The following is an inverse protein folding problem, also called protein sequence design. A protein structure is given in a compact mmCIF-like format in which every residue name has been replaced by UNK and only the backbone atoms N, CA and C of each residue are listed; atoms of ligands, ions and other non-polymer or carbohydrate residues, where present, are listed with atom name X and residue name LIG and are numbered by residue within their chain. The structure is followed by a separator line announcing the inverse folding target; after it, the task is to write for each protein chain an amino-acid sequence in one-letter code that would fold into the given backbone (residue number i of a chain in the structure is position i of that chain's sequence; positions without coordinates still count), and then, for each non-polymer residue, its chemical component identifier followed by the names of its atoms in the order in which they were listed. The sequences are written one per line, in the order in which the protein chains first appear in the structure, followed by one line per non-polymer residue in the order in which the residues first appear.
data_IF_711773042537
#
_entry.id   IF_711773042537
#
_cell.length_a   1.000
_cell.length_b   1.000
_cell.length_c   1.000
_cell.angle_alpha   90.00
_cell.angle_beta   90.00
_cell.angle_gamma   90.00
#
_symmetry.space_group_name_H-M   'P 1'
#
loop_
_entity.id
_entity.type
_entity.pdbx_description
1 polymer ?
#
# COMPACT_ATOMS: atom_id res chain seq x y z
N UNK A 1 12.82 -12.06 14.42
CA UNK A 1 11.92 -11.98 12.88
C UNK A 1 12.52 -10.36 12.56
N UNK A 2 12.33 -10.90 10.81
CA UNK A 2 12.57 -9.54 9.85
C UNK A 2 10.52 -9.02 9.68
N UNK A 3 10.70 -7.54 9.56
CA UNK A 3 9.20 -7.52 9.40
C UNK A 3 9.21 -7.73 8.00
N UNK A 4 7.71 -7.75 7.73
CA UNK A 4 7.12 -7.54 6.18
C UNK A 4 6.85 -6.75 6.03
N UNK A 5 7.50 -6.34 4.25
CA UNK A 5 7.17 -4.91 3.61
C UNK A 5 5.67 -5.32 2.86
N UNK A 6 4.87 -4.69 3.10
CA UNK A 6 3.56 -4.94 1.93
C UNK A 6 3.58 -3.82 0.94
N UNK A 7 3.33 -4.21 -0.28
CA UNK A 7 3.07 -3.27 -1.37
C UNK A 7 1.96 -3.39 -1.71
N UNK A 8 0.91 -2.21 -1.79
CA UNK A 8 -0.52 -2.01 -2.29
C UNK A 8 -0.51 -0.93 -2.90
N UNK A 9 -0.81 -1.27 -4.38
CA UNK A 9 -1.36 -0.62 -5.59
C UNK A 9 -1.78 -1.20 -7.18
N UNK A 10 -1.71 -0.63 -7.98
CA UNK A 10 -2.03 -1.10 -9.42
C UNK A 10 -1.19 -2.46 -9.50
N UNK A 11 -1.75 -3.14 -10.42
CA UNK A 11 -1.17 -4.60 -10.83
C UNK A 11 0.13 -4.23 -11.42
N UNK A 12 0.80 -3.28 -12.48
CA UNK A 12 2.03 -3.17 -12.85
C UNK A 12 2.96 -2.92 -11.71
N UNK A 13 2.57 -2.15 -10.53
CA UNK A 13 2.99 -1.39 -9.46
C UNK A 13 3.82 -2.85 -8.68
N UNK A 14 2.43 -3.45 -8.48
CA UNK A 14 2.35 -4.48 -7.50
C UNK A 14 3.35 -6.16 -8.27
N UNK A 15 3.40 -6.00 -9.23
CA UNK A 15 4.58 -7.07 -9.97
C UNK A 15 5.60 -6.51 -9.62
N UNK A 16 6.41 -5.13 -9.84
CA UNK A 16 7.64 -4.96 -10.08
C UNK A 16 8.13 -5.44 -8.74
N UNK A 17 7.52 -5.25 -7.29
CA UNK A 17 7.75 -5.18 -6.02
C UNK A 17 7.78 -6.58 -5.85
N UNK A 18 7.05 -7.44 -6.11
CA UNK A 18 6.76 -8.90 -6.22
C UNK A 18 8.50 -9.46 -7.02
N UNK A 19 8.71 -9.21 -7.74
CA UNK A 19 9.90 -9.65 -8.47
C UNK A 19 11.44 -8.99 -7.54
N UNK A 20 11.33 -8.11 -6.71
CA UNK A 20 12.29 -7.75 -5.78
C UNK A 20 12.07 -8.67 -4.41
N UNK A 21 10.93 -9.14 -4.31
CA UNK A 21 10.73 -10.05 -3.45
C UNK A 21 9.61 -9.52 -1.99
N UNK A 22 8.87 -8.26 -2.50
CA UNK A 22 7.94 -7.84 -1.85
C UNK A 22 6.66 -8.76 -1.90
N UNK A 23 5.97 -8.97 -0.32
CA UNK A 23 4.61 -9.04 -0.96
C UNK A 23 3.47 -7.93 -1.30
N UNK A 24 2.68 -8.28 -2.30
CA UNK A 24 1.95 -7.42 -3.09
C UNK A 24 0.17 -7.49 -2.86
N UNK A 25 -0.22 -6.38 -2.85
CA UNK A 25 -1.81 -6.70 -3.30
C UNK A 25 -1.98 -5.58 -4.06
N UNK A 26 -2.74 -5.80 -4.84
CA UNK A 26 -3.73 -5.08 -5.97
C UNK A 26 -4.71 -4.39 -5.47
N UNK A 27 -4.78 -2.91 -5.29
CA UNK A 27 -5.90 -2.53 -5.08
C UNK A 27 -6.95 -2.08 -6.01
N UNK A 28 -8.25 -1.99 -6.08
CA UNK A 28 -8.71 -1.85 -6.89
C UNK A 28 -10.46 -0.87 -6.76
N UNK A 29 -10.07 -0.49 -5.56
CA UNK A 29 -10.87 0.42 -5.09
C UNK A 29 -10.75 1.65 -4.32
N UNK A 30 -11.18 2.60 -3.43
CA UNK A 30 -10.94 3.77 -2.80
C UNK A 30 -10.81 3.73 -1.40
N UNK A 31 -10.90 4.26 -0.60
CA UNK A 31 -10.39 4.50 0.78
C UNK A 31 -10.62 3.43 1.64
N UNK A 32 -12.34 3.17 1.36
CA UNK A 32 -12.73 1.71 2.11
C UNK A 32 -12.15 0.42 2.17
N UNK A 33 -12.05 -0.13 0.68
CA UNK A 33 -11.14 -1.13 0.30
C UNK A 33 -9.91 -0.67 0.83
N UNK A 34 -9.04 0.06 0.68
CA UNK A 34 -7.96 0.45 1.64
C UNK A 34 -8.11 0.14 2.73
N UNK A 35 -9.10 0.74 3.31
CA UNK A 35 -9.18 0.40 4.96
C UNK A 35 -9.45 -0.53 5.53
N UNK A 36 -10.21 -1.15 5.19
CA UNK A 36 -10.31 -2.76 4.90
C UNK A 36 -9.24 -3.68 5.03
N UNK A 37 -8.54 -3.47 3.96
CA UNK A 37 -7.23 -4.03 3.64
C UNK A 37 -6.44 -3.84 5.15
N UNK A 38 -6.04 -2.71 5.51
CA UNK A 38 -5.04 -2.16 6.35
C UNK A 38 -5.80 -3.09 7.98
N UNK A 39 -6.89 -3.05 8.31
CA UNK A 39 -7.36 -3.73 9.39
C UNK A 39 -7.34 -5.29 9.16
N UNK A 40 -7.17 -6.19 7.94
CA UNK A 40 -7.08 -7.40 7.81
C UNK A 40 -5.33 -7.38 8.08
N UNK A 41 -4.52 -6.69 7.84
CA UNK A 41 -2.96 -7.35 7.50
C UNK A 41 -2.43 -8.00 8.85
N UNK A 42 -1.72 -8.58 8.67
CA UNK A 42 -1.23 -9.74 10.01
C UNK A 42 -0.23 -8.55 10.56
N UNK A 43 -0.09 -8.88 11.54
CA UNK A 43 0.70 -8.57 13.03
C UNK A 43 2.33 -8.13 12.21
N UNK A 44 2.83 -9.20 11.40
CA UNK A 44 4.25 -9.33 10.88
C UNK A 44 4.35 -8.17 9.56
N UNK A 45 3.51 -7.45 9.53
CA UNK A 45 3.15 -6.25 8.55
C UNK A 45 4.32 -5.10 9.47
N UNK A 46 5.27 -4.83 8.97
CA UNK A 46 6.00 -3.93 9.98
C UNK A 46 5.61 -2.48 9.29
N UNK A 47 5.93 -2.61 7.57
CA UNK A 47 5.87 -1.34 6.73
C UNK A 47 4.89 -1.52 5.13
N UNK A 48 3.69 -0.54 5.15
CA UNK A 48 2.96 -0.65 4.05
C UNK A 48 3.66 0.66 3.22
N UNK A 49 3.75 -0.12 1.58
CA UNK A 49 3.97 0.72 0.54
C UNK A 49 2.89 1.02 -0.64
N UNK A 50 2.81 2.14 -0.69
CA UNK A 50 1.60 2.90 -1.54
C UNK A 50 1.53 3.59 -2.50
N UNK A 51 1.53 2.67 -3.85
CA UNK A 51 1.46 3.66 -4.90
C UNK A 51 1.00 4.33 -4.39
N UNK A 52 1.75 6.11 -5.35
CA UNK A 52 1.35 7.30 -5.11
C UNK A 52 -0.09 7.83 -5.86
N UNK A 53 -0.25 7.60 -7.06
CA UNK A 53 -1.08 7.35 -8.34
C UNK A 53 -2.53 7.13 -7.09
N UNK A 54 -2.32 5.88 -6.05
CA UNK A 54 -3.47 5.64 -5.47
C UNK A 54 -3.95 6.05 -3.81
N UNK A 55 -2.73 7.56 -3.57
CA UNK A 55 -3.14 8.22 -2.98
C UNK A 55 -4.40 8.52 -3.01
N UNK A 56 -4.97 8.83 -3.92
CA UNK A 56 -6.35 9.23 -3.49
C UNK A 56 -7.13 8.54 -2.62
N UNK A 57 -6.81 6.93 -2.67
CA UNK A 57 -7.55 6.02 -1.80
C UNK A 57 -7.14 6.21 -0.59
N UNK A 58 -5.97 7.18 -0.08
CA UNK A 58 -5.70 7.52 1.12
C UNK A 58 -6.54 8.47 1.68
N UNK A 59 -7.90 8.25 1.76
CA UNK A 59 -9.10 9.07 2.80
C UNK A 59 -8.96 9.17 4.51
N UNK A 60 -10.05 9.53 5.09
CA UNK A 60 -10.48 9.21 6.22
C UNK A 60 -10.44 8.06 6.73
N UNK A 61 -11.28 6.87 6.14
CA UNK A 61 -11.19 5.74 6.77
C UNK A 61 -9.62 5.24 7.58
N UNK A 62 -9.13 4.89 5.64
CA UNK A 62 -7.95 4.40 6.17
C UNK A 62 -6.77 5.10 7.20
N UNK A 63 -6.85 6.52 7.18
CA UNK A 63 -5.76 7.24 7.97
C UNK A 63 -6.40 6.69 9.34
N UNK A 64 -7.78 6.23 9.54
CA UNK A 64 -7.75 5.85 11.25
C UNK A 64 -7.55 4.96 11.69
N UNK A 65 -7.56 4.26 10.49
CA UNK A 65 -6.54 2.54 10.37
C UNK A 65 -4.79 3.17 10.36
N UNK A 66 -4.30 3.74 9.94
CA UNK A 66 -3.13 3.96 10.33
C UNK A 66 -2.89 4.39 11.64
N UNK A 67 -3.60 5.28 11.87
CA UNK A 67 -3.72 6.13 13.20
C UNK A 67 -3.64 5.41 14.42
N UNK A 68 -4.58 3.97 14.48
CA UNK A 68 -4.50 2.86 15.29
C UNK A 68 -3.58 2.12 15.67
N UNK A 69 -2.78 1.66 14.33
CA UNK A 69 -2.26 0.61 14.29
C UNK A 69 -0.77 0.91 14.24
N UNK A 70 -0.32 1.88 13.95
CA UNK A 70 1.03 2.79 14.29
C UNK A 70 2.09 1.84 13.13
N UNK A 71 1.59 1.68 11.79
CA UNK A 71 2.06 0.72 11.37
C UNK A 71 2.67 1.93 9.85
N UNK A 72 4.41 2.36 9.53
CA UNK A 72 4.81 3.36 8.36
C UNK A 72 3.69 3.27 7.12
N UNK A 73 3.67 4.10 6.76
CA UNK A 73 3.53 3.81 5.81
C UNK A 73 4.25 4.75 4.52
N UNK A 74 4.76 4.21 3.66
CA UNK A 74 5.82 4.98 2.76
C UNK A 74 4.80 5.36 0.85
N UNK A 75 4.82 6.31 0.70
CA UNK A 75 4.26 6.87 -0.32
C UNK A 75 5.14 6.37 -1.76
N UNK A 76 4.96 5.39 -3.01
CA UNK A 76 6.47 5.99 -4.08
C UNK A 76 5.35 5.58 -5.07
N UNK A 77 5.88 6.77 -6.06
CA UNK A 77 5.87 7.16 -7.15
C UNK A 77 5.31 5.78 -8.33
N UNK A 78 3.90 5.79 -8.61
CA UNK A 78 3.50 4.52 -9.48
C UNK A 78 4.01 4.99 -10.64
N UNK A 79 4.88 4.60 -11.84
CA UNK A 79 5.28 4.94 -12.97
C UNK A 79 4.17 5.99 -13.91
N UNK A 80 3.87 6.72 -14.02
CA UNK A 80 3.84 8.08 -15.22
C UNK A 80 5.04 8.82 -15.02
N UNK A 81 6.04 9.12 -14.76
CA UNK A 81 6.96 9.70 -15.44
C UNK A 81 7.32 9.68 -17.23
N UNK A 82 6.13 10.07 -17.78
CA UNK A 82 6.34 10.65 -19.11
C UNK A 82 5.42 11.82 -19.40
N UNK A 83 5.78 13.01 -18.99
CA UNK A 83 5.64 14.09 -19.50
C UNK A 83 6.28 14.07 -20.84
N UNK A 84 5.58 13.42 -21.83
CA UNK A 84 6.36 13.56 -23.21
C UNK A 84 5.28 14.67 -24.19
#
# INVERSE_FOLDING_TARGET
MAGKVLCVGSAPFVEVLEMLGFEGLVLRGGDEELAALLRSLPSEVEVVVLEESMAGAFGPSSRRVVSSRAVPFVLLPGGMGRDG
#
